data_IF_080816960693
#
_entry.id   IF_080816960693
#
_cell.length_a   1.000
_cell.length_b   1.000
_cell.length_c   1.000
_cell.angle_alpha   90.00
_cell.angle_beta   90.00
_cell.angle_gamma   90.00
#
_symmetry.space_group_name_H-M   'P 1'
#
loop_
_entity.id
_entity.type
_entity.pdbx_description
1 polymer ?
#
# COMPACT_ATOMS: atom_id res chain seq x y z
N UNK A 1 4.39 11.79 -7.33
CA UNK A 1 3.68 11.27 -6.23
C UNK A 1 2.78 9.69 -6.04
N UNK A 2 4.02 9.22 -5.19
CA UNK A 2 3.28 7.73 -4.65
C UNK A 2 2.23 8.20 -3.29
N UNK A 3 1.05 7.51 -3.19
CA UNK A 3 0.41 7.83 -2.28
C UNK A 3 -0.57 6.59 -2.18
N UNK A 4 -1.31 6.09 -0.94
CA UNK A 4 -2.18 4.82 -0.17
C UNK A 4 -3.60 5.44 -1.32
N UNK A 5 -3.69 6.70 -1.51
CA UNK A 5 -5.08 6.96 -1.64
C UNK A 5 -5.65 6.35 -3.29
N UNK A 6 -6.97 6.54 -3.86
CA UNK A 6 -6.71 5.93 -5.30
C UNK A 6 -7.01 6.92 -6.44
N UNK A 7 -7.20 5.93 -7.20
CA UNK A 7 -6.95 6.91 -8.57
C UNK A 7 -7.77 8.29 -8.80
N UNK A 8 -9.08 7.83 -8.30
CA UNK A 8 -10.30 9.76 -8.14
C UNK A 8 -9.16 10.33 -7.44
N UNK A 9 -9.50 9.91 -6.43
CA UNK A 9 -8.55 11.37 -5.67
C UNK A 9 -7.31 12.08 -6.04
N UNK A 10 -6.41 11.12 -6.88
CA UNK A 10 -4.94 11.83 -7.20
C UNK A 10 -5.59 12.31 -8.34
N UNK A 11 -6.44 12.01 -9.03
CA UNK A 11 -6.74 12.80 -10.36
C UNK A 11 -7.71 13.79 -10.04
N UNK A 12 -7.96 14.06 -9.09
CA UNK A 12 -9.16 15.03 -8.92
C UNK A 12 -7.94 16.54 -8.21
N UNK A 13 -6.99 15.89 -7.56
CA UNK A 13 -6.26 16.92 -6.64
C UNK A 13 -5.09 17.41 -8.08
N UNK A 14 -4.43 16.56 -8.38
CA UNK A 14 -2.88 16.28 -9.17
C UNK A 14 -3.20 16.42 -10.50
N UNK A 15 -4.62 15.82 -11.48
CA UNK A 15 -4.43 15.95 -12.93
C UNK A 15 -3.77 17.57 -13.47
N UNK A 16 -3.81 18.79 -12.87
CA UNK A 16 -4.00 20.28 -13.21
C UNK A 16 -1.92 20.20 -13.06
N UNK A 17 -1.32 19.01 -12.75
CA UNK A 17 -0.34 19.05 -12.80
C UNK A 17 0.49 17.67 -13.73
N UNK A 18 0.48 18.33 -15.70
CA UNK A 18 0.87 16.92 -16.36
C UNK A 18 2.49 16.52 -16.09
N UNK A 19 3.07 17.77 -15.94
CA UNK A 19 4.79 16.56 -15.49
C UNK A 19 4.72 16.03 -14.47
N UNK A 20 3.68 15.95 -13.50
CA UNK A 20 4.08 15.15 -12.47
C UNK A 20 2.94 13.54 -13.06
N UNK A 21 4.01 12.20 -12.36
CA UNK A 21 3.90 10.68 -12.66
C UNK A 21 2.73 10.52 -11.15
N UNK A 22 2.07 9.85 -11.19
CA UNK A 22 1.18 9.51 -10.01
C UNK A 22 0.84 8.02 -10.20
N UNK A 23 1.23 7.74 -8.34
CA UNK A 23 0.72 6.06 -8.34
C UNK A 23 -0.25 5.95 -7.05
N UNK A 24 -1.10 5.27 -7.57
CA UNK A 24 -2.43 5.29 -6.80
C UNK A 24 -1.94 3.62 -5.48
N UNK A 25 -2.73 3.20 -4.57
CA UNK A 25 -2.94 2.76 -3.74
C UNK A 25 -1.59 1.66 -3.38
N UNK A 26 -0.47 2.38 -3.29
CA UNK A 26 1.02 1.82 -2.69
C UNK A 26 1.69 1.38 -3.92
N UNK A 27 1.50 1.25 -5.21
CA UNK A 27 1.76 1.09 -6.45
C UNK A 27 0.86 0.37 -7.32
N UNK A 28 -0.35 0.29 -6.81
CA UNK A 28 -1.28 -1.01 -7.92
C UNK A 28 -1.54 -0.25 -8.90
N UNK A 29 -1.45 0.98 -9.20
CA UNK A 29 -2.18 2.03 -10.41
C UNK A 29 -0.88 3.10 -10.75
N UNK A 30 -0.22 3.29 -11.66
CA UNK A 30 0.87 4.26 -12.61
C UNK A 30 -0.13 4.96 -13.11
N UNK A 31 0.62 6.28 -13.58
CA UNK A 31 -0.16 6.95 -14.40
C UNK A 31 1.04 8.31 -14.89
N UNK A 32 2.00 7.72 -15.65
CA UNK A 32 3.34 8.74 -16.17
C UNK A 32 3.22 9.99 -16.30
N UNK A 33 3.89 10.82 -15.80
CA UNK A 33 3.66 12.31 -16.55
C UNK A 33 3.30 12.51 -17.97
N UNK A 34 2.74 13.67 -18.06
CA UNK A 34 1.92 13.62 -19.74
C UNK A 34 0.30 13.99 -19.66
N UNK A 35 0.18 15.09 -20.26
CA UNK A 35 -1.35 14.98 -20.28
C UNK A 35 -2.34 14.43 -21.28
N UNK A 36 -1.54 13.46 -21.66
CA UNK A 36 -2.45 12.43 -22.34
C UNK A 36 -1.99 11.08 -21.54
N UNK A 37 -1.62 10.83 -20.69
CA UNK A 37 -1.36 9.43 -20.37
C UNK A 37 -2.60 8.99 -19.48
N UNK A 38 -2.76 7.69 -19.22
CA UNK A 38 -3.68 6.82 -18.68
C UNK A 38 -3.50 6.22 -17.65
N UNK A 39 -4.20 5.51 -16.69
CA UNK A 39 -3.53 4.76 -15.88
C UNK A 39 -3.33 3.88 -15.99
N UNK A 40 -2.35 3.01 -15.36
CA UNK A 40 -1.97 1.69 -15.53
C UNK A 40 -2.50 0.78 -14.46
N UNK A 41 -3.19 -0.46 -14.41
CA UNK A 41 -3.19 -1.02 -13.44
C UNK A 41 -1.94 -2.14 -13.09
N UNK A 42 -1.10 -2.29 -12.49
CA UNK A 42 0.26 -3.32 -11.87
C UNK A 42 -0.55 -4.00 -11.79
N UNK A 43 -1.34 -4.32 -10.92
CA UNK A 43 -1.91 -5.79 -9.96
C UNK A 43 -3.03 -6.06 -10.67
N UNK A 44 -2.97 -5.98 -12.27
CA UNK A 44 -4.01 -6.74 -12.56
C UNK A 44 -4.05 -8.72 -12.71
N UNK A 45 -3.02 -8.78 -13.18
CA UNK A 45 -2.86 -10.14 -12.97
C UNK A 45 -2.04 -10.70 -11.71
N UNK A 46 -2.57 -10.35 -10.12
CA UNK A 46 -1.98 -10.92 -9.36
C UNK A 46 -3.41 -11.71 -8.81
N UNK A 47 -3.31 -12.74 -7.48
CA UNK A 47 -3.88 -13.29 -7.27
C UNK A 47 -4.97 -12.43 -6.01
N UNK A 48 -6.08 -12.44 -6.05
CA UNK A 48 -6.92 -11.77 -5.03
C UNK A 48 -8.13 -12.41 -4.24
N UNK A 49 -7.68 -13.63 -4.59
CA UNK A 49 -8.69 -14.72 -4.00
C UNK A 49 -8.46 -14.27 -1.86
N UNK A 50 -7.44 -14.26 -1.49
CA UNK A 50 -7.39 -14.17 -0.01
C UNK A 50 -7.90 -13.04 0.42
N UNK A 51 -8.97 -12.37 -0.85
CA UNK A 51 -9.84 -10.83 -0.07
C UNK A 51 -10.64 -11.60 0.75
N UNK A 52 -11.46 -12.73 0.39
CA UNK A 52 -12.87 -12.98 1.62
C UNK A 52 -12.29 -13.96 2.95
N UNK A 53 -11.46 -14.21 2.53
CA UNK A 53 -10.82 -14.87 3.74
C UNK A 53 -10.89 -13.08 4.73
N UNK A 54 -9.74 -12.59 4.42
CA UNK A 54 -9.31 -11.32 5.36
C UNK A 54 -10.93 -10.68 5.29
N UNK A 55 -11.71 -10.33 4.17
CA UNK A 55 -12.68 -9.37 4.79
C UNK A 55 -13.96 -9.98 6.04
N UNK A 56 -13.58 -11.63 6.03
CA UNK A 56 -14.34 -12.23 6.86
C UNK A 56 -13.73 -12.06 8.46
N UNK A 57 -12.39 -12.02 8.10
CA UNK A 57 -11.77 -11.62 9.82
C UNK A 57 -11.86 -10.41 10.16
N UNK A 58 -12.07 -9.10 9.07
CA UNK A 58 -12.06 -8.01 9.50
C UNK A 58 -13.00 -7.40 10.32
N UNK A 59 -14.62 -7.96 8.87
CA UNK A 59 -15.91 -8.22 10.07
C UNK A 59 -16.17 -8.48 10.96
N UNK A 60 -15.63 -9.73 11.54
CA UNK A 60 -15.20 -10.73 12.58
C UNK A 60 -14.74 -9.25 14.15
N UNK A 61 -13.98 -8.58 13.92
CA UNK A 61 -13.29 -7.35 14.54
C UNK A 61 -14.20 -6.24 14.40
N UNK A 62 -15.06 -5.99 13.29
CA UNK A 62 -15.66 -4.76 12.87
C UNK A 62 -16.72 -5.02 14.39
N UNK A 63 -17.52 -6.15 13.98
CA UNK A 63 -18.54 -6.12 14.78
C UNK A 63 -18.22 -6.19 16.45
N UNK A 64 -17.09 -6.35 16.51
CA UNK A 64 -16.83 -6.85 18.42
C UNK A 64 -16.03 -5.26 18.92
N UNK A 65 -15.49 -4.64 17.64
CA UNK A 65 -14.86 -2.60 18.09
C UNK A 65 -15.68 -1.75 17.29
N UNK A 66 -16.46 -1.27 18.32
CA UNK A 66 -17.38 -0.02 18.06
C UNK A 66 -16.09 1.29 17.67
N UNK A 67 -16.73 1.89 16.42
CA UNK A 67 -16.33 3.12 15.77
C UNK A 67 -15.22 2.57 14.86
N UNK A 68 -15.06 1.12 14.82
CA UNK A 68 -14.38 0.64 13.51
C UNK A 68 -15.08 0.47 12.43
N UNK A 69 -14.26 0.47 11.00
CA UNK A 69 -14.95 0.36 9.69
C UNK A 69 -13.83 -0.40 9.02
N UNK A 70 -14.38 -1.22 7.70
CA UNK A 70 -13.84 -1.67 6.82
C UNK A 70 -13.82 -0.83 5.65
N UNK A 71 -12.50 -0.63 5.33
CA UNK A 71 -12.31 0.20 3.08
C UNK A 71 -11.85 -1.19 2.86
N UNK A 72 -12.67 -1.46 1.67
CA UNK A 72 -12.05 -2.55 0.69
C UNK A 72 -11.89 -1.28 -0.78
N UNK A 73 -10.36 -1.75 -1.28
CA UNK A 73 -9.88 -0.69 -2.24
C UNK A 73 -9.86 -2.14 -2.89
N UNK A 74 -9.24 -1.37 -4.20
CA UNK A 74 -8.88 -2.70 -5.43
C UNK A 74 -8.45 -3.58 -5.50
N UNK A 75 -7.10 -3.20 -4.88
CA UNK A 75 -5.92 -3.98 -4.54
C UNK A 75 -5.59 -4.53 -2.78
N UNK A 76 -6.07 -3.79 -2.06
CA UNK A 76 -6.00 -3.99 -0.69
C UNK A 76 -7.02 -3.83 0.42
N UNK A 77 -7.34 -4.64 1.07
CA UNK A 77 -8.43 -4.14 2.14
C UNK A 77 -7.98 -3.59 3.93
N UNK A 78 -8.33 -2.70 4.03
CA UNK A 78 -7.86 -1.51 5.18
C UNK A 78 -9.02 -1.63 6.24
N UNK A 79 -8.70 -2.32 7.58
CA UNK A 79 -9.69 -2.22 8.50
C UNK A 79 -8.75 -1.08 9.50
N UNK A 80 -10.03 0.29 9.32
CA UNK A 80 -10.10 0.95 10.58
C UNK A 80 -9.98 0.87 11.80
N UNK A 81 -9.22 1.59 12.75
CA UNK A 81 -9.92 1.76 14.15
C UNK A 81 -9.78 2.56 14.78
N UNK A 82 -9.98 3.75 14.06
CA UNK A 82 -9.54 5.67 14.56
C UNK A 82 -10.67 5.90 15.34
N UNK A 83 -11.85 5.46 15.30
CA UNK A 83 -13.00 6.21 16.39
C UNK A 83 -13.40 5.35 17.22
N UNK A 84 -13.01 4.24 17.60
CA UNK A 84 -12.91 3.23 18.35
C UNK A 84 -12.23 3.66 19.46
N UNK A 85 -12.45 3.06 20.78
CA UNK A 85 -11.69 3.47 22.22
C UNK A 85 -10.01 3.31 21.52
N UNK A 86 -9.65 4.25 22.01
CA UNK A 86 -7.41 4.20 21.92
C UNK A 86 -7.13 2.81 22.36
N UNK A 87 -7.28 2.54 23.61
CA UNK A 87 -6.95 1.08 24.27
C UNK A 87 -7.35 -0.05 23.39
N UNK A 88 -8.71 -0.51 23.65
CA UNK A 88 -9.24 -1.46 23.30
C UNK A 88 -9.02 -1.67 21.07
N UNK A 89 -9.24 -0.32 20.61
CA UNK A 89 -8.79 -0.69 19.51
C UNK A 89 -7.94 -0.70 19.09
N UNK A 90 -6.60 -0.33 19.92
CA UNK A 90 -5.19 -0.88 20.16
C UNK A 90 -5.09 -2.34 20.13
N UNK A 91 -5.57 -3.23 21.17
CA UNK A 91 -5.68 -4.09 21.58
C UNK A 91 -6.06 -5.54 20.72
N UNK A 92 -7.65 -5.30 19.74
CA UNK A 92 -8.04 -5.47 18.58
C UNK A 92 -6.85 -5.78 17.67
N UNK A 93 -6.48 -4.73 17.41
CA UNK A 93 -5.79 -4.69 16.21
C UNK A 93 -4.45 -5.55 16.31
N UNK A 94 -3.53 -5.94 17.44
CA UNK A 94 -2.96 -6.62 17.71
C UNK A 94 -3.29 -8.15 17.36
N UNK A 95 -4.74 -8.63 17.98
CA UNK A 95 -5.37 -9.95 17.98
C UNK A 95 -5.45 -10.18 16.23
N UNK A 96 -5.98 -8.91 15.86
CA UNK A 96 -6.56 -9.17 14.36
C UNK A 96 -5.06 -9.28 13.52
N UNK A 97 -4.01 -8.80 13.50
CA UNK A 97 -2.98 -8.54 12.63
C UNK A 97 -2.35 -10.57 13.23
N UNK A 98 -2.33 -10.93 14.45
CA UNK A 98 -1.66 -12.31 14.85
C UNK A 98 -2.42 -13.73 14.22
N UNK A 99 -3.93 -12.90 14.16
CA UNK A 99 -4.63 -14.25 13.43
C UNK A 99 -4.58 -14.20 12.16
N UNK A 100 -4.34 -13.05 11.39
CA UNK A 100 -3.86 -12.60 9.78
C UNK A 100 -2.84 -13.51 9.38
N UNK A 101 -1.79 -12.84 10.26
CA UNK A 101 -0.40 -13.48 10.14
C UNK A 101 -0.56 -15.12 9.91
N UNK A 102 -1.41 -15.52 10.85
CA UNK A 102 -1.54 -17.30 11.25
C UNK A 102 -2.53 -17.66 9.99
N UNK A 103 -3.46 -16.98 9.74
CA UNK A 103 -4.02 -17.40 8.31
C UNK A 103 -2.89 -17.38 6.85
N UNK A 104 -2.21 -16.18 6.66
CA UNK A 104 -1.73 -16.03 6.11
C UNK A 104 -0.63 -16.70 5.38
N UNK A 105 0.28 -16.68 6.41
CA UNK A 105 1.14 -17.82 6.77
C UNK A 105 1.12 -19.23 6.00
N UNK A 106 -0.51 -19.61 6.64
CA UNK A 106 -0.37 -21.03 6.64
C UNK A 106 -1.18 -21.85 5.00
N UNK A 107 -1.34 -20.70 3.81
CA UNK A 107 -1.94 -20.59 2.90
C UNK A 107 -0.99 -20.10 1.91
N UNK A 108 0.35 -20.09 2.24
CA UNK A 108 1.50 -19.08 1.93
C UNK A 108 0.80 -18.38 0.76
N UNK A 109 -0.11 -17.70 0.92
CA UNK A 109 -0.57 -16.49 0.36
C UNK A 109 0.62 -15.46 0.10
N UNK A 110 0.95 -14.92 -1.28
CA UNK A 110 1.73 -13.52 -1.34
C UNK A 110 1.08 -12.13 -1.11
N UNK A 111 1.33 -12.00 0.01
CA UNK A 111 0.28 -11.23 0.71
C UNK A 111 0.83 -10.63 2.34
N UNK A 112 0.92 -9.40 2.57
CA UNK A 112 1.51 -8.88 3.72
C UNK A 112 0.62 -8.43 4.38
N UNK A 113 0.21 -8.13 6.03
CA UNK A 113 -0.08 -6.82 6.96
C UNK A 113 0.70 -6.22 7.55
N UNK A 114 0.19 -4.74 7.06
CA UNK A 114 1.02 -3.92 7.31
C UNK A 114 0.10 -3.07 8.51
N UNK A 115 0.81 -2.56 9.59
CA UNK A 115 -0.12 -2.27 10.56
C UNK A 115 0.78 -0.85 10.37
N UNK A 116 -0.40 0.48 10.45
CA UNK A 116 -0.25 1.74 10.08
C UNK A 116 -1.24 2.23 11.74
N UNK A 117 -1.05 4.21 10.98
CA UNK A 117 -1.30 4.82 12.04
C UNK A 117 -3.35 4.71 12.46
N UNK A 118 -2.99 3.88 13.24
CA UNK A 118 -5.25 3.06 13.66
C UNK A 118 -5.91 2.37 12.55
N UNK A 119 -5.03 1.60 11.76
CA UNK A 119 -5.28 0.85 10.89
C UNK A 119 -4.45 -0.39 10.64
N UNK A 120 -5.15 -1.59 10.45
CA UNK A 120 -4.37 -2.76 9.54
C UNK A 120 -4.96 -2.92 7.80
N UNK A 121 -4.13 -2.90 7.04
CA UNK A 121 -4.20 -3.50 5.93
C UNK A 121 -3.33 -4.60 5.23
N UNK A 122 -4.17 -5.01 4.62
CA UNK A 122 -3.50 -6.56 3.73
C UNK A 122 -3.82 -6.45 2.59
N UNK A 123 -2.28 -6.31 1.89
CA UNK A 123 -1.71 -6.34 0.48
C UNK A 123 -1.05 -7.39 -0.31
N UNK A 124 -1.17 -7.13 -1.58
CA UNK A 124 0.09 -8.45 -1.95
C UNK A 124 1.28 -7.34 -1.79
N UNK A 125 2.44 -8.69 -1.68
CA UNK A 125 3.59 -8.33 -1.27
C UNK A 125 4.59 -7.12 -2.97
N UNK A 126 3.80 -7.82 -3.95
CA UNK A 126 4.49 -7.26 -5.07
C UNK A 126 3.86 -5.61 -5.01
N UNK A 127 3.19 -5.59 -4.30
CA UNK A 127 2.65 -3.97 -4.20
C UNK A 127 3.09 -3.13 -2.90
N UNK A 128 3.84 -2.38 -3.21
CA UNK A 128 4.80 -1.25 -2.01
C UNK A 128 5.28 -0.39 -3.10
N UNK A 129 5.67 1.08 -2.26
CA UNK A 129 6.35 1.80 -2.92
C UNK A 129 7.60 1.94 -3.15
N UNK A 130 8.37 1.34 -2.74
CA UNK A 130 9.89 0.59 -3.51
C UNK A 130 9.57 -0.20 -4.50
N UNK A 131 9.12 -0.98 -4.94
CA UNK A 131 8.78 -1.47 -6.06
C UNK A 131 8.24 -0.48 -7.52
N UNK A 132 7.52 0.77 -6.85
CA UNK A 132 7.26 1.87 -8.20
C UNK A 132 8.62 2.78 -8.21
N UNK A 133 9.65 3.01 -7.56
CA UNK A 133 10.40 3.31 -6.97
C UNK A 133 11.72 2.55 -8.03
N UNK A 134 11.41 1.49 -7.68
CA UNK A 134 12.30 0.61 -8.73
C UNK A 134 12.09 0.77 -10.10
N UNK A 135 10.37 0.47 -10.42
CA UNK A 135 10.01 0.57 -11.73
C UNK A 135 10.57 1.68 -12.57
N UNK A 136 10.47 3.01 -11.94
CA UNK A 136 10.81 4.34 -12.13
C UNK A 136 12.48 4.55 -12.81
N UNK A 137 13.33 4.05 -11.52
CA UNK A 137 14.71 4.35 -11.97
C UNK A 137 15.19 3.63 -12.94
N UNK A 138 14.73 2.22 -13.31
CA UNK A 138 14.64 1.28 -14.61
C UNK A 138 14.16 2.24 -15.79
N UNK A 139 13.17 2.73 -16.01
CA UNK A 139 12.34 3.37 -16.73
C UNK A 139 12.80 4.43 -17.62
N UNK A 140 14.03 4.66 -16.92
CA UNK A 140 14.65 6.63 -16.97
C UNK A 140 16.06 6.36 -17.20
N UNK A 141 16.70 6.41 -18.47
CA UNK A 141 18.36 6.35 -18.25
C UNK A 141 18.74 7.48 -17.82
N UNK A 142 20.07 7.17 -17.39
CA UNK A 142 21.30 8.40 -16.56
C UNK A 142 20.30 9.15 -15.86
N UNK A 143 19.88 8.70 -14.60
CA UNK A 143 19.36 8.92 -13.60
C UNK A 143 20.54 9.71 -12.47
N UNK A 144 21.07 10.72 -12.21
CA UNK A 144 22.01 11.47 -11.69
C UNK A 144 21.63 11.79 -10.08
N UNK A 145 20.20 11.56 -9.72
CA UNK A 145 19.77 12.23 -8.02
C UNK A 145 18.40 11.92 -8.57
N UNK A 146 18.10 10.79 -7.08
CA UNK A 146 17.07 10.62 -6.42
C UNK A 146 16.60 10.60 -5.25
N UNK A 147 15.57 11.62 -4.85
CA UNK A 147 15.19 12.28 -3.65
C UNK A 147 13.85 11.53 -3.34
N UNK A 148 13.57 11.09 -1.98
CA UNK A 148 12.12 10.58 -1.59
C UNK A 148 12.11 10.81 -0.58
N UNK A 149 11.11 11.52 -0.10
CA UNK A 149 10.00 11.64 1.34
C UNK A 149 8.89 11.21 1.51
N UNK A 150 8.73 10.72 2.62
CA UNK A 150 7.56 10.56 3.37
C UNK A 150 7.34 10.11 4.72
N UNK A 151 7.00 10.09 6.11
CA UNK A 151 6.26 9.90 6.98
C UNK A 151 5.58 8.56 7.65
N UNK A 152 5.02 8.11 6.40
CA UNK A 152 4.54 6.63 7.04
C UNK A 152 5.19 5.76 6.74
N UNK A 153 4.93 4.61 7.82
CA UNK A 153 5.77 2.96 7.59
C UNK A 153 5.62 2.58 5.92
N UNK A 154 4.70 2.71 5.11
CA UNK A 154 4.63 2.20 3.71
C UNK A 154 5.69 3.73 2.99
N UNK A 155 6.38 4.33 3.39
CA UNK A 155 7.28 4.74 2.84
C UNK A 155 8.53 4.53 3.08
N UNK A 156 8.90 3.71 4.13
CA UNK A 156 10.23 2.80 4.56
C UNK A 156 10.49 2.17 3.25
N UNK A 157 9.70 1.37 2.07
CA UNK A 157 10.16 0.26 1.58
C UNK A 157 10.52 1.43 0.33
N UNK A 158 10.55 2.44 0.00
CA UNK A 158 11.13 3.39 -1.08
C UNK A 158 12.51 3.80 0.00
N UNK A 159 12.94 3.91 1.32
CA UNK A 159 14.20 4.26 1.62
C UNK A 159 14.84 2.81 1.77
N UNK A 160 14.20 2.19 2.16
CA UNK A 160 15.12 0.53 1.79
C UNK A 160 14.93 0.28 0.44
N UNK A 161 14.75 0.14 -0.32
CA UNK A 161 15.57 0.17 -1.77
C UNK A 161 16.14 1.28 -2.31
N UNK A 162 16.06 2.33 -2.35
CA UNK A 162 16.99 3.15 -2.52
C UNK A 162 18.56 2.49 -1.55
N UNK A 163 18.35 2.67 -0.41
CA UNK A 163 19.86 2.09 0.49
C UNK A 163 20.21 0.90 0.13
N UNK A 164 19.42 0.10 -0.46
CA UNK A 164 20.20 -1.12 -1.22
C UNK A 164 21.10 -0.84 -2.63
N UNK A 165 20.61 0.07 -3.15
CA UNK A 165 20.70 0.79 -4.75
C UNK A 165 22.19 1.40 -3.99
N UNK A 166 22.25 2.18 -3.30
CA UNK A 166 23.09 2.72 -3.01
C UNK A 166 24.52 2.00 -2.30
N UNK A 167 24.28 1.17 -1.92
CA UNK A 167 24.96 0.06 -1.09
C UNK A 167 25.68 -0.53 -2.18
N UNK A 168 24.72 -1.28 -3.71
CA UNK A 168 25.06 -2.12 -4.28
C UNK A 168 25.67 -1.39 -5.47
N UNK A 169 25.76 -0.46 -5.79
CA UNK A 169 26.77 0.91 -6.51
C UNK A 169 27.89 1.41 -5.54
N UNK A 170 28.46 0.96 -4.39
CA UNK A 170 28.99 1.30 -4.14
C UNK A 170 29.93 0.08 -3.95
N UNK A 171 29.91 -1.39 -4.59
CA UNK A 171 30.56 -2.98 -4.36
C UNK A 171 31.00 -3.09 -5.23
#
# INVERSE_FOLDING_TARGET
IISGRDEAFLSKYFSQFPAMGLSAEHGSYFKEHGSQSSWQNLSAELDMSWKQDVLNVFRYFTDRTIGSNIEEKKSSIVWHYRNADPDFGSFQAKECQSLLDNILSQNDLQVEVVVGKKNVEVRPLAINKGEIVHRLLYAIPDVDFVFCVGDDKTDEDMFRFLSKLAYDASN
#
